data_IF_274606681651
#
_entry.id   IF_274606681651
#
_cell.length_a   1.000
_cell.length_b   1.000
_cell.length_c   1.000
_cell.angle_alpha   90.00
_cell.angle_beta   90.00
_cell.angle_gamma   90.00
#
_symmetry.space_group_name_H-M   'P 1'
#
loop_
_entity.id
_entity.type
_entity.pdbx_description
1 polymer ?
#
# COMPACT_ATOMS: atom_id res chain seq x y z
N UNK A 1 -10.44 17.29 15.03
CA UNK A 1 -10.04 15.77 15.21
C UNK A 1 -11.12 14.75 14.87
N UNK A 2 -11.93 14.87 16.31
CA UNK A 2 -13.58 14.14 16.30
C UNK A 2 -13.77 13.96 14.58
N UNK A 3 -14.43 14.99 14.65
CA UNK A 3 -15.23 15.87 13.22
C UNK A 3 -14.66 15.04 12.00
N UNK A 4 -13.16 14.53 11.84
CA UNK A 4 -12.64 13.57 10.83
C UNK A 4 -12.77 12.16 10.83
N UNK A 5 -12.94 11.83 12.09
CA UNK A 5 -12.95 10.55 13.15
C UNK A 5 -14.24 9.84 12.32
N UNK A 6 -15.45 11.07 12.36
CA UNK A 6 -16.55 10.69 12.12
C UNK A 6 -16.59 10.35 10.54
N UNK A 7 -16.23 11.01 10.24
CA UNK A 7 -16.01 11.56 8.18
C UNK A 7 -15.52 9.91 7.82
N UNK A 8 -14.54 9.27 8.97
CA UNK A 8 -14.32 8.24 8.12
C UNK A 8 -15.09 6.95 8.42
N UNK A 9 -15.83 6.73 9.82
CA UNK A 9 -17.40 5.99 10.18
C UNK A 9 -18.20 6.28 8.89
N UNK A 10 -18.58 7.31 8.39
CA UNK A 10 -19.54 7.67 7.73
C UNK A 10 -19.08 7.43 6.38
N UNK A 11 -18.36 7.29 5.94
CA UNK A 11 -17.42 6.72 4.65
C UNK A 11 -17.93 5.03 4.47
N UNK A 12 -17.78 4.36 5.66
CA UNK A 12 -18.11 3.26 5.61
C UNK A 12 -16.18 2.48 6.05
N UNK A 13 -15.65 3.26 6.50
CA UNK A 13 -14.09 2.97 6.78
C UNK A 13 -14.26 2.46 8.07
N UNK A 14 -13.64 1.43 8.08
CA UNK A 14 -13.41 0.72 9.37
C UNK A 14 -11.94 1.45 10.07
N UNK A 15 -12.05 1.46 11.42
CA UNK A 15 -11.55 2.99 12.26
C UNK A 15 -10.97 1.86 13.06
N UNK A 16 -9.54 1.35 12.68
CA UNK A 16 -9.29 0.62 13.93
C UNK A 16 -8.65 1.58 15.10
N UNK A 17 -8.17 0.94 16.24
CA UNK A 17 -6.98 1.57 17.18
C UNK A 17 -5.96 2.31 16.46
N UNK A 18 -5.30 1.37 15.65
CA UNK A 18 -4.33 1.60 14.82
C UNK A 18 -4.04 2.91 14.11
N UNK A 19 -5.49 3.03 13.44
CA UNK A 19 -5.64 4.20 12.25
C UNK A 19 -6.42 5.21 13.15
N UNK A 20 -6.76 5.32 14.05
CA UNK A 20 -7.20 6.58 15.48
C UNK A 20 -5.83 6.95 16.12
N UNK A 21 -4.88 5.96 16.26
CA UNK A 21 -3.72 6.72 16.87
C UNK A 21 -2.86 7.46 15.81
N UNK A 22 -2.60 7.01 14.49
CA UNK A 22 -1.83 7.62 13.48
C UNK A 22 -2.75 8.87 13.07
N UNK A 23 -4.24 9.14 13.38
CA UNK A 23 -4.90 10.28 12.72
C UNK A 23 -4.58 11.50 14.28
N UNK A 24 -4.25 11.05 15.32
CA UNK A 24 -4.15 11.48 16.48
C UNK A 24 -2.91 12.45 16.51
N UNK A 25 -2.04 11.23 16.17
CA UNK A 25 -0.33 11.81 15.91
C UNK A 25 -0.20 12.92 14.89
N UNK A 26 -0.88 12.47 13.84
CA UNK A 26 -0.81 13.54 12.65
C UNK A 26 -1.45 14.95 13.38
N UNK A 27 -2.55 14.61 14.11
CA UNK A 27 -3.60 16.40 14.55
C UNK A 27 -2.32 16.90 15.66
N UNK A 28 -1.42 16.16 15.80
CA UNK A 28 -0.72 16.42 17.67
C UNK A 28 0.25 17.62 16.28
N UNK A 29 0.83 17.02 15.00
CA UNK A 29 2.06 17.28 14.08
C UNK A 29 1.41 18.74 13.06
N UNK A 30 0.04 18.51 13.34
CA UNK A 30 -0.37 20.02 12.21
C UNK A 30 -0.56 18.96 10.67
N UNK A 31 -0.44 18.36 10.73
CA UNK A 31 -0.87 17.09 9.60
C UNK A 31 -2.09 16.55 9.14
N UNK A 32 -3.28 17.57 9.40
CA UNK A 32 -4.63 17.16 9.54
C UNK A 32 -5.08 17.04 8.49
N UNK A 33 -4.65 18.25 7.21
CA UNK A 33 -5.28 18.04 5.73
C UNK A 33 -4.84 16.94 5.02
N UNK A 34 -3.44 16.87 5.56
CA UNK A 34 -2.39 15.35 4.69
C UNK A 34 -4.00 14.12 4.89
N UNK A 35 -4.31 13.75 6.15
CA UNK A 35 -5.03 12.98 6.37
C UNK A 35 -6.52 13.13 5.39
N UNK A 36 -7.16 13.70 4.89
CA UNK A 36 -8.15 13.98 4.55
C UNK A 36 -7.75 13.82 2.39
N UNK A 37 -7.00 13.99 2.23
CA UNK A 37 -6.67 13.48 1.01
C UNK A 37 -7.03 12.03 1.31
N UNK A 38 -6.35 11.05 2.49
CA UNK A 38 -6.85 9.53 2.63
C UNK A 38 -8.27 9.23 2.32
N UNK A 39 -9.18 10.10 2.57
CA UNK A 39 -10.42 9.84 2.25
C UNK A 39 -10.82 9.16 0.78
N UNK A 40 -10.22 9.66 -0.17
CA UNK A 40 -10.56 9.87 -1.43
C UNK A 40 -9.87 8.99 -2.32
N UNK A 41 -8.78 8.15 -1.82
CA UNK A 41 -8.04 7.53 -2.85
C UNK A 41 -8.12 6.24 -2.84
N UNK A 42 -9.04 5.41 -3.65
CA UNK A 42 -9.01 4.52 -3.87
C UNK A 42 -7.73 3.83 -4.81
N UNK A 43 -7.19 2.96 -4.36
CA UNK A 43 -6.02 2.27 -5.15
C UNK A 43 -6.50 1.05 -6.17
N UNK A 44 -7.01 0.52 -5.93
CA UNK A 44 -7.64 -0.70 -6.58
C UNK A 44 -8.88 -1.46 -5.85
N UNK A 45 -9.84 -2.33 -6.92
CA UNK A 45 -10.89 -2.95 -6.46
C UNK A 45 -10.76 -4.52 -6.45
N UNK A 46 -10.58 -5.76 -5.54
CA UNK A 46 -10.77 -6.32 -5.24
C UNK A 46 -11.68 -7.21 -6.13
N UNK A 47 -11.48 -8.41 -6.46
CA UNK A 47 -12.41 -9.37 -7.49
C UNK A 47 -13.74 -9.71 -6.57
N UNK A 48 -13.91 -9.33 -5.06
CA UNK A 48 -14.85 -9.21 -4.20
C UNK A 48 -15.61 -7.79 -3.55
N UNK A 49 -14.87 -6.58 -4.80
CA UNK A 49 -15.54 -5.55 -4.72
C UNK A 49 -14.84 -4.84 -3.75
N UNK A 50 -14.03 -5.34 -2.64
CA UNK A 50 -13.67 -4.35 -1.69
C UNK A 50 -12.58 -3.21 -2.04
N UNK A 51 -12.54 -1.93 -1.78
CA UNK A 51 -11.79 -1.33 -2.45
C UNK A 51 -10.46 -0.85 -1.25
N UNK A 52 -9.43 -1.27 -2.05
CA UNK A 52 -7.82 -0.85 -1.36
C UNK A 52 -7.43 0.44 -1.31
N UNK A 53 -7.21 0.97 -0.38
CA UNK A 53 -6.79 2.04 -0.05
C UNK A 53 -5.44 2.17 0.79
N UNK A 54 -4.90 3.41 0.78
CA UNK A 54 -3.84 4.01 1.48
C UNK A 54 -4.32 4.34 2.48
N UNK A 55 -3.69 3.82 3.90
CA UNK A 55 -4.19 3.98 5.42
C UNK A 55 -3.34 4.92 5.73
N UNK A 56 -2.28 5.29 5.22
CA UNK A 56 -1.58 6.31 5.68
C UNK A 56 -1.11 7.33 4.55
N UNK A 57 -0.24 8.27 5.01
CA UNK A 57 0.32 9.72 4.27
C UNK A 57 1.41 9.02 3.09
N UNK A 58 2.44 8.62 4.11
CA UNK A 58 3.68 7.84 2.98
C UNK A 58 3.66 6.75 2.18
N UNK A 59 1.88 5.93 2.42
CA UNK A 59 1.26 5.27 1.23
C UNK A 59 0.98 5.27 0.24
N UNK A 60 -0.25 7.03 0.47
CA UNK A 60 -0.55 7.65 -0.66
C UNK A 60 0.99 8.18 -1.18
N UNK A 61 1.53 8.86 -0.85
CA UNK A 61 2.74 9.30 -1.07
C UNK A 61 3.78 8.51 -2.45
N UNK A 62 3.30 7.32 -1.67
CA UNK A 62 4.11 5.91 -2.57
C UNK A 62 3.62 5.42 -3.71
N UNK A 63 1.95 5.47 -3.63
CA UNK A 63 0.87 5.28 -4.44
C UNK A 63 0.76 6.48 -6.13
N UNK A 64 1.13 7.47 -5.23
CA UNK A 64 1.04 8.68 -6.03
C UNK A 64 2.26 8.23 -6.76
N UNK A 65 3.85 8.08 -6.56
CA UNK A 65 4.58 8.22 -7.10
C UNK A 65 4.62 7.19 -8.42
N UNK A 66 4.16 5.77 -7.73
CA UNK A 66 4.43 4.87 -8.84
C UNK A 66 3.17 4.89 -9.94
N UNK A 67 2.26 6.17 -9.79
CA UNK A 67 1.27 6.16 -11.03
C UNK A 67 2.08 7.31 -11.77
N UNK A 68 2.91 8.14 -11.23
CA UNK A 68 3.38 9.53 -12.06
C UNK A 68 4.51 8.98 -12.56
N UNK A 69 5.48 8.39 -12.37
CA UNK A 69 6.66 7.80 -12.41
C UNK A 69 7.22 6.47 -13.23
N UNK A 70 7.77 6.29 -14.03
CA UNK A 70 8.17 5.08 -14.85
C UNK A 70 8.80 4.01 -13.99
N UNK A 71 9.92 4.43 -12.58
CA UNK A 71 10.57 4.18 -11.66
C UNK A 71 10.21 4.48 -10.57
N UNK A 72 9.87 3.87 -9.86
CA UNK A 72 9.98 3.93 -7.76
C UNK A 72 10.05 3.05 -6.96
N UNK A 73 10.91 3.78 -5.96
CA UNK A 73 11.62 2.47 -5.30
C UNK A 73 10.60 3.05 -3.88
N UNK A 74 10.38 1.73 -2.88
CA UNK A 74 9.67 1.84 -2.10
C UNK A 74 10.77 1.34 -0.78
N UNK A 75 11.15 2.31 -0.20
CA UNK A 75 12.28 2.10 1.15
C UNK A 75 11.35 2.12 2.51
N UNK A 76 11.11 1.12 3.27
CA UNK A 76 10.62 1.16 4.70
C UNK A 76 10.78 0.12 5.38
N UNK A 77 10.47 -0.29 6.29
CA UNK A 77 10.03 -1.34 7.73
C UNK A 77 9.64 -2.31 6.66
N UNK A 78 9.76 -3.54 7.32
CA UNK A 78 8.71 -5.11 7.15
C UNK A 78 7.20 -4.66 7.34
N UNK A 79 6.05 -5.18 6.77
CA UNK A 79 4.84 -5.10 7.72
C UNK A 79 4.22 -3.54 6.59
N UNK A 80 4.61 -2.82 5.99
CA UNK A 80 4.28 -1.56 5.78
C UNK A 80 3.56 -1.66 4.38
N UNK A 81 3.36 -2.35 3.75
CA UNK A 81 2.24 -2.76 3.02
C UNK A 81 3.26 -2.39 1.10
N UNK A 82 4.32 -1.95 1.47
CA UNK A 82 5.18 -1.66 0.25
C UNK A 82 4.88 -2.51 -1.26
N UNK A 83 4.78 -3.92 -1.05
CA UNK A 83 5.34 -4.49 -2.10
C UNK A 83 3.44 -5.09 -2.15
N UNK A 84 2.01 -5.31 -0.89
CA UNK A 84 0.97 -5.20 -1.60
C UNK A 84 0.24 -3.81 -1.93
N UNK A 85 0.72 -2.66 -2.03
CA UNK A 85 0.02 -1.57 -2.85
C UNK A 85 0.50 -1.32 -3.92
N UNK A 86 2.37 -2.32 -4.20
CA UNK A 86 2.41 -1.76 -5.21
C UNK A 86 1.94 -3.10 -6.85
N UNK A 87 1.77 -4.24 -5.90
CA UNK A 87 0.77 -5.03 -6.75
C UNK A 87 -0.59 -4.60 -6.78
N UNK A 88 -1.02 -3.76 -6.44
CA UNK A 88 -2.59 -3.24 -6.03
C UNK A 88 -2.35 -2.49 -7.05
N UNK A 89 -1.37 -1.25 -7.49
CA UNK A 89 -1.20 -0.52 -8.69
C UNK A 89 -1.33 -0.89 -9.81
N UNK A 90 -0.24 -1.81 -9.71
CA UNK A 90 -0.19 -3.08 -10.71
C UNK A 90 -1.32 -3.77 -11.56
N UNK A 91 -2.15 -4.33 -10.72
CA UNK A 91 -3.40 -5.06 -10.82
C UNK A 91 -4.20 -3.85 -11.09
N UNK A 92 -4.59 -2.85 -10.89
CA UNK A 92 -5.33 -1.50 -11.48
C UNK A 92 -4.45 -1.45 -12.98
N UNK A 93 -3.49 -0.78 -13.06
CA UNK A 93 -2.64 -0.33 -14.39
C UNK A 93 -3.24 -1.71 -15.44
N UNK A 94 -3.27 -2.95 -15.12
CA UNK A 94 -3.54 -3.98 -15.91
C UNK A 94 -5.06 -4.13 -16.30
N UNK A 95 -5.93 -3.78 -15.35
CA UNK A 95 -7.52 -3.94 -15.59
C UNK A 95 -7.68 -2.62 -15.95
N UNK A 96 -7.25 -1.37 -16.01
CA UNK A 96 -7.50 0.37 -16.89
C UNK A 96 -6.66 -0.44 -18.49
N UNK A 97 -6.15 -1.49 -18.85
CA UNK A 97 -5.59 -1.32 -19.99
C UNK A 97 -4.23 -0.49 -20.20
N UNK A 98 -3.78 -0.20 -19.17
CA UNK A 98 -2.76 0.70 -19.25
C UNK A 98 -1.13 -0.26 -19.34
N UNK A 99 -1.60 -1.45 -19.30
CA UNK A 99 0.10 -2.34 -19.06
C UNK A 99 -0.70 -3.60 -19.97
N UNK A 100 0.31 -3.84 -20.67
CA UNK A 100 -0.44 -5.44 -21.14
C UNK A 100 0.08 -6.86 -20.63
N UNK A 101 0.55 -6.56 -19.45
CA UNK A 101 1.53 -7.66 -18.39
C UNK A 101 2.21 -7.56 -17.37
N UNK A 102 1.82 -8.01 -15.93
CA UNK A 102 2.40 -7.92 -14.96
C UNK A 102 3.58 -8.34 -14.66
N UNK A 103 5.00 -8.16 -14.14
CA UNK A 103 6.01 -9.06 -14.32
C UNK A 103 6.23 -9.02 -12.85
N UNK A 104 6.31 -9.74 -12.33
CA UNK A 104 7.03 -9.81 -10.38
C UNK A 104 8.16 -10.74 -10.29
N UNK A 105 9.55 -10.06 -10.13
CA UNK A 105 10.83 -10.47 -10.26
C UNK A 105 10.92 -10.37 -8.42
N UNK A 106 11.94 -11.38 -8.08
CA UNK A 106 12.70 -11.47 -6.72
C UNK A 106 13.80 -12.02 -6.75
N UNK A 107 15.00 -11.59 -6.07
CA UNK A 107 16.48 -11.80 -6.36
C UNK A 107 15.96 -13.77 -6.07
N UNK A 108 16.93 -14.71 -6.57
CA UNK A 108 16.82 -15.76 -5.82
C UNK A 108 17.49 -16.39 -4.55
N UNK A 109 18.25 -15.89 -4.21
CA UNK A 109 18.90 -15.45 -3.10
C UNK A 109 18.65 -13.97 -2.42
N UNK A 110 18.08 -13.76 -1.07
CA UNK A 110 18.11 -12.62 -0.58
C UNK A 110 19.42 -12.21 0.10
N UNK A 111 19.71 -11.32 0.22
CA UNK A 111 20.91 -10.63 0.88
C UNK A 111 20.93 -10.76 2.12
N UNK A 112 21.88 -11.43 2.83
CA UNK A 112 21.92 -12.51 4.02
C UNK A 112 21.37 -13.45 4.46
N UNK A 113 20.59 -13.92 3.47
CA UNK A 113 20.40 -15.73 3.44
C UNK A 113 21.84 -16.39 3.08
N UNK A 114 22.17 -17.16 3.79
CA UNK A 114 23.29 -18.34 2.90
C UNK A 114 21.97 -18.91 2.23
N UNK A 115 22.22 -19.43 0.95
CA UNK A 115 22.20 -20.21 0.17
C UNK A 115 22.53 -21.83 1.47
N UNK A 116 20.69 -22.28 2.08
CA UNK A 116 21.39 -23.58 2.67
C UNK A 116 20.91 -24.77 1.62
N UNK A 117 22.12 -25.35 1.05
CA UNK A 117 21.90 -26.43 0.24
C UNK A 117 21.23 -27.11 0.68
N UNK A 118 19.95 -27.59 0.69
CA UNK A 118 18.69 -28.60 0.63
C UNK A 118 18.32 -28.99 -1.06
N UNK A 119 18.52 -29.71 -1.55
CA UNK A 119 18.23 -30.28 -2.26
C UNK A 119 16.37 -30.49 -2.67
N UNK A 120 16.26 -30.03 -3.72
CA UNK A 120 14.71 -29.64 -3.96
C UNK A 120 13.67 -28.05 -3.49
N UNK A 121 14.79 -27.12 -3.09
CA UNK A 121 13.89 -25.99 -2.38
C UNK A 121 14.07 -24.58 -3.88
N UNK A 122 14.28 -25.26 -4.71
CA UNK A 122 14.26 -24.50 -6.14
C UNK A 122 13.47 -24.75 -6.61
N UNK A 123 12.21 -25.46 -6.61
CA UNK A 123 11.71 -26.16 -7.62
C UNK A 123 10.07 -25.94 -7.04
N UNK A 124 9.94 -26.33 -6.24
CA UNK A 124 8.41 -26.26 -4.95
C UNK A 124 8.27 -24.64 -4.06
N UNK A 125 8.67 -23.74 -4.68
CA UNK A 125 8.06 -22.49 -4.33
C UNK A 125 7.64 -21.65 -5.45
#
# INVERSE_FOLDING_TARGET
>A
MIAKLIGFILNGENVDAGRTKYICDCAKEGRLEEVEELMHGVVAVTNRGVAVKSKTVGQKKYVDSMRKNTISFGVGPAGTGKTYLAVAVAVSAYKSHDVDRIILTRPAVEAGEKLGFLPGDLQEK
#
